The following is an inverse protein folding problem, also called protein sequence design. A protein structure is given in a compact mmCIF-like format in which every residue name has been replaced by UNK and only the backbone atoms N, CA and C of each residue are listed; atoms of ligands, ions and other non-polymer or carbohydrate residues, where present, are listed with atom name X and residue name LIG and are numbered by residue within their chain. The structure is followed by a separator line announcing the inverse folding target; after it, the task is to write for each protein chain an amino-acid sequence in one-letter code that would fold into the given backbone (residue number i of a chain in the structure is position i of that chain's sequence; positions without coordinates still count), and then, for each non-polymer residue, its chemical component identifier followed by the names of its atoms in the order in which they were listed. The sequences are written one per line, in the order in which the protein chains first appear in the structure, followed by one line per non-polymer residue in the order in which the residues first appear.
data_IF_468149466663
#
_entry.id   IF_468149466663
#
_cell.length_a   1.000
_cell.length_b   1.000
_cell.length_c   1.000
_cell.angle_alpha   90.00
_cell.angle_beta   90.00
_cell.angle_gamma   90.00
#
_symmetry.space_group_name_H-M   'P 1'
#
loop_
_entity.id
_entity.type
_entity.pdbx_description
1 polymer ?
#
# COMPACT_ATOMS: atom_id res chain seq x y z
N UNK A 1 77.50 1.47 5.43
CA UNK A 1 76.23 1.45 6.70
C UNK A 1 75.05 2.26 5.43
N UNK A 2 74.53 1.58 5.21
CA UNK A 2 73.11 1.51 4.10
C UNK A 2 72.06 1.65 5.18
N UNK A 3 71.17 2.86 5.04
CA UNK A 3 70.17 2.95 5.87
C UNK A 3 69.22 2.15 5.76
N UNK A 4 68.50 1.55 6.15
CA UNK A 4 66.83 1.12 6.86
C UNK A 4 65.81 1.81 6.31
N UNK A 5 65.10 1.80 4.89
CA UNK A 5 64.36 2.49 4.69
C UNK A 5 62.96 1.67 5.17
N UNK A 6 62.20 1.51 6.25
CA UNK A 6 60.96 0.80 6.82
C UNK A 6 60.29 0.96 5.95
N UNK A 7 59.92 -0.15 5.16
CA UNK A 7 58.31 -0.25 4.19
C UNK A 7 57.39 -0.02 4.98
N UNK A 8 57.07 0.51 5.73
CA UNK A 8 55.34 0.90 6.22
C UNK A 8 54.36 0.53 4.87
N UNK A 9 54.44 -0.52 5.22
CA UNK A 9 53.06 -1.04 4.29
C UNK A 9 51.36 -0.46 5.09
N UNK A 10 51.42 0.89 4.44
CA UNK A 10 49.91 1.07 4.78
C UNK A 10 48.75 0.46 4.57
N UNK A 11 48.59 -0.24 5.16
CA UNK A 11 47.34 -1.07 5.72
C UNK A 11 46.32 -0.32 4.93
N UNK A 12 45.77 -0.35 3.44
CA UNK A 12 44.46 0.24 3.10
C UNK A 12 43.26 -0.18 3.96
N UNK A 13 42.75 0.35 5.05
CA UNK A 13 41.45 0.72 5.35
C UNK A 13 40.38 0.41 4.03
N UNK A 14 40.02 -1.08 3.18
CA UNK A 14 39.30 -1.03 2.44
C UNK A 14 37.75 -0.97 3.84
N UNK A 15 37.55 0.45 4.44
CA UNK A 15 35.98 0.25 4.64
C UNK A 15 35.16 -0.54 3.81
N UNK A 16 35.15 -1.85 4.41
CA UNK A 16 33.73 -2.39 4.21
C UNK A 16 32.42 -2.04 4.28
N UNK A 17 32.17 -1.30 3.11
CA UNK A 17 30.71 -0.33 3.75
C UNK A 17 29.51 -1.81 3.55
N UNK A 18 29.61 -2.12 4.67
CA UNK A 18 28.58 -3.08 5.66
C UNK A 18 27.15 -2.47 5.62
N UNK A 19 26.30 -2.90 5.00
CA UNK A 19 25.25 -2.13 4.96
C UNK A 19 24.50 -2.75 6.67
N UNK A 20 24.02 -1.99 7.37
CA UNK A 20 23.81 -2.06 8.83
C UNK A 20 22.55 -3.23 9.05
N UNK A 21 23.13 -4.33 9.55
CA UNK A 21 22.26 -5.33 9.89
C UNK A 21 20.39 -4.57 9.76
N UNK A 22 20.11 -6.00 8.98
CA UNK A 22 18.27 -5.44 9.16
C UNK A 22 17.99 -5.75 10.87
N UNK A 23 17.42 -4.87 11.04
CA UNK A 23 16.97 -4.51 12.76
C UNK A 23 15.67 -5.33 12.57
N UNK A 24 14.99 -5.99 13.45
CA UNK A 24 13.69 -6.59 13.28
C UNK A 24 12.54 -5.10 14.11
N UNK A 25 11.22 -5.07 13.63
CA UNK A 25 10.67 -4.16 14.20
C UNK A 25 9.66 -4.99 14.97
N UNK A 26 9.38 -5.50 16.14
CA UNK A 26 9.02 -5.98 17.26
C UNK A 26 7.61 -5.48 17.53
N UNK A 27 7.06 -4.42 16.67
CA UNK A 27 6.06 -4.17 17.31
C UNK A 27 4.73 -3.54 16.30
N UNK A 28 5.40 -4.14 14.83
CA UNK A 28 4.21 -3.95 13.93
C UNK A 28 2.79 -5.40 14.16
N UNK A 29 1.86 -4.50 13.85
CA UNK A 29 0.53 -5.72 14.26
C UNK A 29 0.56 -6.03 13.00
N UNK A 30 0.16 -8.32 13.28
CA UNK A 30 -0.43 -8.71 12.14
C UNK A 30 -1.37 -9.11 11.36
N UNK A 31 -1.64 -9.23 10.35
CA UNK A 31 -3.12 -8.96 9.74
C UNK A 31 -2.92 -10.20 9.17
N UNK A 32 -4.17 -10.72 8.99
CA UNK A 32 -4.02 -11.97 7.54
C UNK A 32 -4.58 -11.38 6.11
N UNK A 33 -4.48 -11.60 4.97
CA UNK A 33 -5.11 -11.42 4.05
C UNK A 33 -6.46 -11.23 4.35
N UNK A 34 -7.47 -12.05 4.96
CA UNK A 34 -9.22 -11.94 4.93
C UNK A 34 -9.12 -10.37 5.93
N UNK A 35 -8.03 -10.16 6.69
CA UNK A 35 -8.07 -9.26 7.87
C UNK A 35 -8.52 -7.48 6.47
N UNK A 36 -7.05 -7.68 6.09
CA UNK A 36 -6.86 -6.90 5.46
C UNK A 36 -7.81 -6.52 4.55
N UNK A 37 -8.44 -7.62 3.65
CA UNK A 37 -9.62 -6.82 2.74
C UNK A 37 -10.72 -6.25 3.82
N UNK A 38 -11.24 -6.65 5.14
CA UNK A 38 -12.44 -6.17 5.91
C UNK A 38 -12.23 -5.28 6.34
N UNK A 39 -10.67 -4.91 6.38
CA UNK A 39 -10.43 -3.46 6.89
C UNK A 39 -10.59 -2.93 6.05
N UNK A 40 -10.33 -2.76 4.42
CA UNK A 40 -10.32 -1.94 3.34
C UNK A 40 -12.02 -1.47 3.09
N UNK A 41 -12.53 -2.60 3.66
CA UNK A 41 -13.83 -2.80 3.00
C UNK A 41 -14.65 -1.74 4.36
N UNK A 42 -13.85 -1.79 5.56
CA UNK A 42 -14.69 -0.85 6.72
C UNK A 42 -14.37 0.82 6.31
N UNK A 43 -12.52 0.85 6.09
CA UNK A 43 -12.47 2.03 4.94
C UNK A 43 -13.85 2.73 4.27
N UNK A 44 -13.35 1.81 3.51
CA UNK A 44 -14.69 2.06 2.61
C UNK A 44 -16.28 2.58 2.85
N UNK A 45 -16.27 2.00 3.70
CA UNK A 45 -18.02 2.03 4.22
C UNK A 45 -17.71 3.37 5.39
N UNK A 46 -16.66 3.70 6.14
CA UNK A 46 -16.52 4.71 7.28
C UNK A 46 -16.55 5.81 5.84
N UNK A 47 -15.49 6.23 4.83
CA UNK A 47 -15.56 6.89 3.95
C UNK A 47 -16.65 7.45 3.38
N UNK A 48 -17.68 6.68 3.03
CA UNK A 48 -18.59 7.03 2.43
C UNK A 48 -19.67 7.31 3.21
N UNK A 49 -19.61 6.78 4.19
CA UNK A 49 -20.48 7.37 5.39
C UNK A 49 -19.63 9.06 5.73
N UNK A 50 -18.57 9.41 5.82
CA UNK A 50 -18.01 10.75 5.65
C UNK A 50 -18.32 11.67 5.09
N UNK A 51 -18.53 11.23 3.53
CA UNK A 51 -18.57 12.22 2.45
C UNK A 51 -20.22 12.50 2.18
N UNK A 52 -20.96 11.32 2.82
CA UNK A 52 -22.26 11.64 2.82
C UNK A 52 -22.55 12.79 4.01
N UNK A 53 -22.40 12.96 4.95
CA UNK A 53 -22.60 13.62 6.06
C UNK A 53 -21.64 15.40 5.34
N UNK A 54 -20.92 15.18 4.79
CA UNK A 54 -19.86 16.63 3.49
C UNK A 54 -20.94 17.10 2.55
N UNK A 55 -22.06 16.19 1.82
CA UNK A 55 -22.32 16.33 1.10
C UNK A 55 -23.80 17.33 1.20
N UNK A 56 -24.17 16.29 2.30
CA UNK A 56 -26.01 17.04 3.07
C UNK A 56 -25.41 18.07 3.38
N UNK A 57 -24.35 18.60 4.24
CA UNK A 57 -23.97 19.70 4.95
C UNK A 57 -24.01 21.16 3.20
N UNK A 58 -23.17 20.64 2.21
CA UNK A 58 -23.30 21.22 0.96
C UNK A 58 -24.75 21.73 0.39
N UNK A 59 -25.52 20.67 0.26
CA UNK A 59 -26.74 20.56 0.03
C UNK A 59 -27.86 21.62 1.05
N UNK A 60 -28.05 21.40 2.33
CA UNK A 60 -28.44 22.34 3.20
C UNK A 60 -27.65 23.82 3.19
N UNK A 61 -26.49 23.69 2.86
CA UNK A 61 -25.96 25.44 2.57
C UNK A 61 -26.60 26.10 1.18
N UNK A 62 -26.83 25.01 -0.06
CA UNK A 62 -26.99 25.52 -1.35
C UNK A 62 -28.45 25.54 -0.89
N UNK A 63 -29.06 25.11 -0.30
CA UNK A 63 -31.15 25.62 -0.05
C UNK A 63 -30.88 26.68 0.87
N UNK A 64 -30.12 26.71 2.02
CA UNK A 64 -30.01 28.08 3.00
C UNK A 64 -30.22 29.22 1.71
N UNK A 65 -28.89 29.48 1.26
CA UNK A 65 -28.85 30.36 0.31
C UNK A 65 -29.70 30.38 -0.81
N UNK A 66 -30.72 29.89 -1.24
CA UNK A 66 -31.75 29.98 -2.28
C UNK A 66 -32.35 30.47 -1.36
N UNK A 67 -32.96 29.72 -0.44
CA UNK A 67 -34.07 30.25 0.30
C UNK A 67 -33.85 31.86 0.62
N UNK A 68 -32.26 32.04 1.32
CA UNK A 68 -32.26 34.56 1.30
C UNK A 68 -32.11 34.71 0.18
N UNK A 69 -32.15 34.02 -0.93
CA UNK A 69 -32.34 34.91 -2.32
C UNK A 69 -33.27 35.44 -2.56
N UNK A 70 -34.46 34.07 -2.24
CA UNK A 70 -35.43 34.15 -2.51
C UNK A 70 -36.46 35.26 -1.50
N UNK A 71 -36.26 35.80 -0.23
CA UNK A 71 -36.46 36.73 0.83
C UNK A 71 -36.07 38.00 0.52
N UNK A 72 -34.71 38.38 -0.24
CA UNK A 72 -33.92 39.33 -0.68
C UNK A 72 -34.36 40.03 -1.67
N UNK A 73 -35.02 39.63 -2.39
CA UNK A 73 -35.67 39.85 -4.09
C UNK A 73 -35.65 41.66 -3.77
N UNK A 74 -36.58 41.91 -3.13
CA UNK A 74 -36.70 43.57 -3.17
C UNK A 74 -35.26 44.32 -2.64
N UNK A 75 -34.34 44.04 -2.46
CA UNK A 75 -32.93 44.60 -1.94
C UNK A 75 -32.41 44.87 -3.12
N UNK A 76 -31.08 45.80 -3.22
CA UNK A 76 -30.20 46.44 -3.88
C UNK A 76 -28.85 45.37 -4.27
N UNK A 77 -29.01 45.49 -4.90
CA UNK A 77 -28.39 44.25 -5.55
C UNK A 77 -27.11 44.13 -5.15
N UNK A 78 -26.23 45.40 -4.00
CA UNK A 78 -24.64 45.44 -3.96
C UNK A 78 -24.96 44.87 -2.08
N UNK A 79 -26.36 45.13 -0.91
CA UNK A 79 -26.32 45.00 -0.07
C UNK A 79 -26.71 43.59 0.07
N UNK A 80 -27.32 43.13 -1.31
CA UNK A 80 -28.11 41.23 -1.01
C UNK A 80 -27.06 40.69 -1.28
N UNK A 81 -25.71 41.29 -1.70
CA UNK A 81 -25.15 39.83 -1.95
C UNK A 81 -23.92 39.80 -0.65
N UNK A 82 -24.03 40.92 0.48
CA UNK A 82 -23.47 40.87 1.38
C UNK A 82 -23.71 39.87 2.54
N UNK A 83 -25.53 40.58 2.48
CA UNK A 83 -25.89 39.87 3.60
C UNK A 83 -26.46 37.89 3.37
N UNK A 84 -26.23 37.92 1.99
CA UNK A 84 -26.34 36.63 1.52
C UNK A 84 -25.15 36.22 1.85
N UNK A 85 -24.21 36.59 1.74
CA UNK A 85 -22.79 35.52 2.36
C UNK A 85 -22.44 35.53 3.51
N UNK A 86 -23.04 36.27 4.36
CA UNK A 86 -22.92 36.64 5.95
C UNK A 86 -24.44 35.27 6.31
N UNK A 87 -25.26 35.31 5.94
CA UNK A 87 -26.16 34.51 6.51
C UNK A 87 -25.73 32.87 5.94
N UNK A 88 -25.51 32.79 5.09
CA UNK A 88 -24.52 31.33 4.46
C UNK A 88 -23.38 30.98 5.25
N UNK A 89 -22.71 31.96 5.46
CA UNK A 89 -21.22 31.56 5.90
C UNK A 89 -21.59 31.36 7.34
N UNK A 90 -22.68 31.90 8.32
CA UNK A 90 -22.94 31.58 9.76
C UNK A 90 -23.66 30.74 9.38
N UNK A 91 -24.88 30.13 9.07
CA UNK A 91 -25.42 29.05 8.79
C UNK A 91 -24.85 27.79 8.46
N UNK A 92 -23.55 28.03 7.49
CA UNK A 92 -22.24 26.73 7.04
C UNK A 92 -21.82 26.39 8.40
N UNK A 93 -21.05 27.72 9.27
CA UNK A 93 -20.64 27.60 10.82
C UNK A 93 -21.14 26.51 11.50
N UNK A 94 -22.88 26.71 11.33
CA UNK A 94 -23.52 25.81 12.36
C UNK A 94 -24.05 24.42 12.38
N UNK A 95 -23.65 24.04 10.93
CA UNK A 95 -23.78 22.90 10.28
C UNK A 95 -22.40 22.58 10.60
N UNK A 96 -21.49 23.05 10.31
CA UNK A 96 -20.37 22.04 10.47
C UNK A 96 -19.58 21.83 12.07
N UNK A 97 -20.28 22.41 12.90
CA UNK A 97 -20.20 22.57 14.67
C UNK A 97 -21.25 21.26 15.08
N UNK A 98 -22.49 21.45 14.26
CA UNK A 98 -23.54 20.19 14.70
C UNK A 98 -23.17 19.18 14.22
N UNK A 99 -22.35 19.11 13.27
CA UNK A 99 -21.79 17.66 12.62
C UNK A 99 -20.29 17.34 13.20
N UNK A 100 -19.88 18.59 14.17
CA UNK A 100 -18.38 18.09 14.27
C UNK A 100 -18.07 16.52 15.26
N UNK A 101 -19.06 16.26 15.79
CA UNK A 101 -18.58 14.89 16.72
C UNK A 101 -19.28 13.92 16.05
N UNK A 102 -19.97 13.33 14.74
CA UNK A 102 -19.51 12.57 13.51
C UNK A 102 -18.45 12.16 12.78
N UNK A 103 -18.31 13.56 12.73
CA UNK A 103 -17.20 13.66 11.18
C UNK A 103 -15.80 12.91 11.72
N UNK A 104 -15.90 13.66 12.97
CA UNK A 104 -14.44 13.78 14.39
C UNK A 104 -13.96 12.00 14.62
N UNK A 105 -15.47 11.37 14.72
CA UNK A 105 -15.52 10.08 15.11
C UNK A 105 -14.99 9.20 13.81
N UNK A 106 -15.72 9.83 12.70
CA UNK A 106 -14.95 8.69 11.73
C UNK A 106 -14.13 8.90 11.01
N UNK A 107 -13.45 9.76 10.97
CA UNK A 107 -11.88 10.92 10.86
C UNK A 107 -10.74 10.06 11.80
N UNK A 108 -10.93 9.49 13.24
CA UNK A 108 -10.39 9.05 14.25
C UNK A 108 -10.33 7.05 13.96
N UNK A 109 -11.23 6.82 13.49
CA UNK A 109 -11.67 5.64 13.28
C UNK A 109 -10.76 5.42 11.58
N UNK A 110 -10.97 6.08 10.76
CA UNK A 110 -9.94 5.65 9.48
C UNK A 110 -8.83 5.74 9.74
N UNK A 111 -8.64 6.83 10.96
CA UNK A 111 -6.53 6.41 10.96
C UNK A 111 -6.44 5.54 11.76
N UNK A 112 -7.21 5.70 12.15
CA UNK A 112 -6.87 3.93 13.25
C UNK A 112 -6.73 2.72 12.71
N UNK A 113 -7.34 3.03 11.27
CA UNK A 113 -8.05 1.38 10.31
C UNK A 113 -6.05 1.85 9.82
N UNK A 114 -6.27 3.01 9.34
CA UNK A 114 -5.01 3.22 8.53
C UNK A 114 -3.76 2.79 9.04
N UNK A 115 -3.49 2.88 10.46
CA UNK A 115 -1.82 2.92 10.99
C UNK A 115 -1.95 1.42 11.23
N UNK A 116 -3.50 0.34 11.45
CA UNK A 116 -3.11 -1.09 11.94
C UNK A 116 -2.72 -1.39 9.82
N UNK A 117 -3.37 -1.25 9.40
CA UNK A 117 -2.78 -1.55 8.09
C UNK A 117 -1.11 -1.35 7.96
N UNK A 118 -0.86 0.18 7.55
CA UNK A 118 0.69 0.33 7.94
C UNK A 118 1.83 -0.09 8.62
N UNK A 119 1.03 -0.61 9.78
CA UNK A 119 1.78 -2.02 10.72
C UNK A 119 2.03 -2.83 9.72
N UNK A 120 1.21 -3.35 9.37
CA UNK A 120 1.20 -4.44 9.02
C UNK A 120 1.82 -4.96 7.74
N UNK A 121 1.77 -3.64 6.85
CA UNK A 121 2.61 -3.78 5.47
C UNK A 121 3.79 -4.48 5.58
N UNK A 122 4.85 -4.41 7.16
CA UNK A 122 5.85 -4.90 6.74
C UNK A 122 6.27 -6.34 7.03
N UNK A 123 5.14 -6.97 7.30
CA UNK A 123 5.19 -8.14 6.84
C UNK A 123 4.79 -8.76 5.20
N UNK A 124 4.57 -7.60 4.35
CA UNK A 124 3.62 -7.88 3.26
C UNK A 124 4.99 -7.43 1.97
N UNK A 125 6.47 -7.05 2.27
CA UNK A 125 6.99 -6.01 1.69
C UNK A 125 7.98 -6.94 0.21
N UNK A 126 7.20 -7.95 0.21
CA UNK A 126 8.48 -9.30 -0.71
C UNK A 126 7.29 -10.68 -0.88
N UNK A 127 6.54 -11.25 -2.47
CA UNK A 127 6.65 -12.10 -2.35
C UNK A 127 7.23 -13.49 -1.88
N UNK A 128 8.18 -13.51 -1.77
CA UNK A 128 9.33 -14.89 -1.16
C UNK A 128 8.93 -14.23 0.50
N UNK A 129 9.31 -13.37 1.27
CA UNK A 129 8.62 -13.31 2.67
C UNK A 129 7.27 -13.68 2.92
N UNK A 130 6.35 -13.06 2.04
CA UNK A 130 5.09 -14.04 2.13
C UNK A 130 5.36 -15.23 1.98
N UNK A 131 5.68 -16.13 1.16
CA UNK A 131 5.72 -17.45 0.48
C UNK A 131 6.46 -18.54 2.07
N UNK A 132 7.71 -17.53 2.21
CA UNK A 132 8.17 -18.23 3.37
C UNK A 132 7.19 -18.26 4.94
N UNK A 133 6.54 -17.08 4.68
CA UNK A 133 5.74 -16.77 6.45
C UNK A 133 4.75 -17.93 5.81
N UNK A 134 4.33 -18.19 4.93
CA UNK A 134 2.95 -19.14 4.78
C UNK A 134 3.14 -20.68 5.25
N UNK A 135 4.61 -21.05 4.37
CA UNK A 135 4.97 -22.79 4.70
C UNK A 135 5.92 -22.68 5.51
N UNK A 136 5.90 -21.52 6.84
CA UNK A 136 6.40 -21.84 8.14
C UNK A 136 5.74 -22.59 8.86
N UNK A 137 6.74 -23.87 9.75
CA UNK A 137 6.62 -24.43 10.40
C UNK A 137 6.05 -25.88 9.42
N UNK A 138 6.14 -26.15 8.19
CA UNK A 138 5.73 -27.17 7.30
C UNK A 138 6.99 -28.37 7.41
N UNK A 139 6.42 -29.57 8.40
CA UNK A 139 7.38 -30.80 8.16
C UNK A 139 8.17 -31.06 6.44
N UNK A 140 6.86 -31.10 5.34
CA UNK A 140 7.13 -30.83 4.53
C UNK A 140 8.51 -30.63 3.85
N UNK A 141 8.11 -29.28 4.10
CA UNK A 141 9.34 -28.34 3.75
C UNK A 141 10.91 -28.27 3.85
N UNK A 142 10.48 -28.54 5.94
CA UNK A 142 11.82 -28.72 6.64
C UNK A 142 12.59 -30.18 5.41
N UNK A 143 11.99 -31.63 4.88
CA UNK A 143 12.13 -32.65 4.75
C UNK A 143 12.83 -32.27 3.22
N UNK A 144 12.15 -31.48 2.59
CA UNK A 144 12.76 -30.97 1.12
C UNK A 144 13.89 -29.39 1.34
N UNK A 145 14.25 -29.50 2.14
CA UNK A 145 15.44 -28.34 2.87
C UNK A 145 16.42 -29.25 2.76
N UNK A 146 15.89 -30.17 3.41
CA UNK A 146 17.36 -31.52 3.92
C UNK A 146 17.89 -32.29 2.85
N UNK A 147 16.40 -32.97 1.49
CA UNK A 147 17.03 -33.26 0.21
C UNK A 147 17.58 -32.25 -0.44
N UNK A 148 17.69 -30.87 -0.87
CA UNK A 148 18.05 -30.13 -1.71
C UNK A 148 19.56 -30.02 -1.40
N UNK A 149 19.93 -29.98 0.02
CA UNK A 149 21.03 -29.64 0.45
C UNK A 149 22.23 -29.75 -0.32
N UNK A 150 21.98 -30.91 -0.80
CA UNK A 150 23.29 -31.48 -2.03
C UNK A 150 23.33 -31.12 -3.40
N UNK A 151 22.52 -30.70 -3.89
CA UNK A 151 21.66 -30.25 -5.04
C UNK A 151 22.84 -29.14 -5.65
N UNK A 152 23.26 -29.56 -6.87
CA UNK A 152 24.04 -28.42 -7.62
C UNK A 152 22.98 -27.65 -8.29
N UNK A 153 23.62 -26.69 -8.82
CA UNK A 153 22.56 -25.22 -9.64
C UNK A 153 21.83 -25.92 -10.84
N UNK A 154 22.04 -26.98 -11.69
CA UNK A 154 21.83 -27.35 -12.41
C UNK A 154 20.34 -28.33 -12.26
N UNK A 155 20.42 -28.90 -11.02
CA UNK A 155 19.34 -29.86 -10.15
C UNK A 155 17.99 -28.26 -9.84
N UNK A 156 18.62 -27.79 -9.64
CA UNK A 156 17.80 -26.44 -8.58
C UNK A 156 16.89 -25.71 -9.81
N UNK A 157 17.79 -25.53 -10.78
CA UNK A 157 16.84 -24.95 -11.94
C UNK A 157 15.85 -25.32 -12.41
N UNK A 158 15.82 -27.10 -12.74
CA UNK A 158 14.75 -27.96 -12.59
C UNK A 158 13.81 -28.21 -12.05
N UNK A 159 13.99 -27.97 -10.45
CA UNK A 159 13.24 -27.97 -9.60
C UNK A 159 12.21 -27.17 -9.10
N UNK A 160 13.13 -25.63 -9.45
CA UNK A 160 12.55 -24.75 -9.42
C UNK A 160 11.60 -24.64 -10.43
N UNK A 161 11.46 -25.01 -11.59
CA UNK A 161 10.91 -24.82 -13.19
C UNK A 161 9.18 -25.82 -12.19
N UNK A 162 9.90 -27.05 -11.83
CA UNK A 162 8.77 -27.97 -11.31
C UNK A 162 7.77 -27.37 -10.67
N UNK A 163 8.33 -26.79 -9.23
CA UNK A 163 7.80 -25.86 -8.27
C UNK A 163 6.66 -24.83 -8.82
N UNK A 164 7.28 -23.86 -9.89
CA UNK A 164 6.78 -23.18 -10.56
C UNK A 164 5.60 -23.71 -11.10
N UNK A 165 5.32 -24.70 -12.13
CA UNK A 165 4.60 -25.32 -12.78
C UNK A 165 3.80 -25.85 -11.97
N UNK A 166 3.84 -26.77 -11.09
CA UNK A 166 2.84 -27.46 -10.08
C UNK A 166 2.29 -26.62 -8.84
N UNK A 167 2.63 -25.28 -8.61
CA UNK A 167 2.67 -24.13 -7.67
C UNK A 167 2.59 -24.50 -6.37
N UNK A 168 3.85 -25.18 -6.26
CA UNK A 168 3.95 -26.10 -4.98
C UNK A 168 5.07 -24.90 -4.45
N UNK A 169 4.11 -24.48 -3.16
CA UNK A 169 4.75 -23.25 -2.03
C UNK A 169 5.60 -23.79 -1.07
N UNK A 170 5.91 -25.35 -0.52
CA UNK A 170 6.53 -26.07 0.23
C UNK A 170 7.85 -26.15 -0.14
N UNK A 171 7.81 -26.47 -1.68
CA UNK A 171 9.00 -26.75 -2.80
C UNK A 171 9.39 -25.77 -2.95
N UNK A 172 8.97 -24.47 -3.29
CA UNK A 172 9.31 -23.16 -3.87
C UNK A 172 9.96 -22.22 -2.65
N UNK A 173 9.68 -22.47 -1.44
CA UNK A 173 9.93 -21.96 0.01
C UNK A 173 11.42 -22.48 -0.02
N UNK A 174 11.43 -23.35 -0.18
CA UNK A 174 12.34 -24.14 0.43
C UNK A 174 13.86 -23.90 -0.35
N UNK A 175 13.07 -23.72 -1.98
CA UNK A 175 14.54 -23.97 -3.07
C UNK A 175 14.58 -22.12 -3.15
N UNK A 176 13.89 -21.41 -2.31
CA UNK A 176 14.28 -19.90 -2.05
C UNK A 176 15.09 -19.60 -1.29
N UNK A 177 15.82 -20.56 -0.13
CA UNK A 177 16.18 -20.64 1.19
C UNK A 177 17.54 -21.49 0.33
N UNK A 178 17.51 -21.97 -0.11
CA UNK A 178 19.07 -23.02 -0.46
C UNK A 178 19.24 -21.99 -1.87
N UNK A 179 19.37 -21.08 -2.35
CA UNK A 179 19.77 -20.18 -3.47
C UNK A 179 19.88 -18.96 -2.75
N UNK A 180 19.70 -18.25 -1.96
CA UNK A 180 19.82 -17.51 -0.94
C UNK A 180 21.20 -17.58 -0.23
N UNK A 181 21.68 -18.94 0.03
CA UNK A 181 23.08 -19.32 0.63
C UNK A 181 24.07 -19.76 -0.03
N UNK A 182 23.83 -19.84 -1.33
CA UNK A 182 24.86 -19.72 -2.89
C UNK A 182 25.12 -18.11 -3.26
N UNK A 183 26.81 -18.70 -3.28
CA UNK A 183 27.56 -17.34 -4.01
C UNK A 183 26.58 -16.80 -4.54
N UNK A 184 26.77 -15.43 -4.92
CA UNK A 184 25.45 -15.16 -6.42
C UNK A 184 25.78 -15.39 -7.49
N UNK A 185 26.94 -15.73 -8.50
CA UNK A 185 27.46 -16.38 -9.38
C UNK A 185 27.12 -17.55 -10.27
N UNK A 186 26.59 -18.06 -8.61
CA UNK A 186 26.15 -19.84 -8.86
C UNK A 186 24.74 -20.14 -8.73
N UNK A 187 23.66 -18.77 -8.59
CA UNK A 187 22.14 -18.67 -8.58
C UNK A 187 21.74 -19.04 -9.77
N UNK A 188 20.93 -20.41 -10.04
CA UNK A 188 20.46 -20.96 -11.12
C UNK A 188 19.55 -20.13 -11.67
N UNK A 189 18.38 -19.27 -10.26
CA UNK A 189 17.22 -18.46 -11.16
C UNK A 189 17.22 -17.51 -9.83
N UNK A 190 16.33 -16.61 -9.99
CA UNK A 190 16.07 -15.53 -9.09
C UNK A 190 14.41 -15.84 -8.04
N UNK A 191 15.24 -16.27 -7.32
CA UNK A 191 14.21 -16.22 -5.63
C UNK A 191 12.95 -15.50 -5.38
N UNK A 192 13.25 -13.92 -6.25
CA UNK A 192 12.20 -13.09 -6.39
C UNK A 192 11.07 -13.74 -7.36
N UNK A 193 11.45 -13.73 -8.50
CA UNK A 193 11.04 -14.50 -9.60
C UNK A 193 10.13 -15.47 -9.39
N UNK A 194 10.61 -16.42 -8.68
CA UNK A 194 10.12 -18.01 -8.41
C UNK A 194 8.97 -17.68 -7.50
N UNK A 195 9.24 -16.64 -6.28
CA UNK A 195 8.07 -16.37 -5.48
C UNK A 195 6.76 -15.44 -5.90
N UNK A 196 7.25 -14.40 -6.80
CA UNK A 196 6.08 -14.05 -8.42
C UNK A 196 5.44 -14.60 -8.33
N UNK A 197 5.82 -16.09 -9.18
CA UNK A 197 5.13 -17.24 -9.86
C UNK A 197 4.24 -17.57 -9.09
N UNK A 198 4.34 -18.06 -7.56
CA UNK A 198 3.38 -18.81 -6.45
C UNK A 198 2.81 -17.93 -5.88
N UNK A 199 3.33 -16.70 -5.84
CA UNK A 199 2.45 -15.53 -4.69
C UNK A 199 2.31 -13.97 -5.15
N UNK A 200 2.75 -13.81 -6.32
CA UNK A 200 2.87 -12.07 -7.05
C UNK A 200 1.38 -11.95 -6.74
N UNK A 201 0.59 -12.79 -7.35
CA UNK A 201 -1.14 -12.05 -7.23
C UNK A 201 -1.42 -11.51 -6.21
N UNK A 202 -1.62 -12.34 -5.35
CA UNK A 202 -1.60 -12.15 -3.99
C UNK A 202 -1.17 -10.81 -3.09
N UNK A 203 0.05 -10.99 -3.69
CA UNK A 203 0.98 -10.24 -2.99
C UNK A 203 0.56 -8.44 -3.77
N UNK A 204 0.53 -8.27 -4.85
CA UNK A 204 0.21 -7.15 -5.87
C UNK A 204 -1.36 -6.96 -5.47
N UNK A 205 -2.31 -8.00 -5.16
CA UNK A 205 -3.50 -7.67 -4.37
C UNK A 205 -3.51 -6.54 -3.11
N UNK A 206 -2.88 -7.42 -2.63
CA UNK A 206 -2.75 -7.02 -0.85
C UNK A 206 -1.77 -5.43 -0.90
N UNK A 207 -0.86 -5.75 -1.95
CA UNK A 207 -0.40 -3.99 -1.93
C UNK A 207 -1.24 -3.11 -2.39
N UNK A 208 -1.56 -3.71 -3.47
CA UNK A 208 -2.91 -2.55 -3.99
C UNK A 208 -3.46 -1.97 -2.48
N UNK A 209 -4.13 -2.81 -2.37
CA UNK A 209 -4.85 -3.00 -1.45
C UNK A 209 -4.54 -1.67 -0.20
N UNK A 210 -3.07 -2.30 0.44
CA UNK A 210 -2.89 -1.48 1.70
C UNK A 210 -2.31 0.05 0.43
N UNK A 211 -2.26 0.49 0.17
CA UNK A 211 -1.71 1.52 -1.10
C UNK A 211 -3.54 2.77 -1.06
N UNK A 212 -4.42 1.55 -1.12
CA UNK A 212 -5.50 2.47 -1.47
C UNK A 212 -6.34 2.90 -0.10
N UNK A 213 -6.13 2.00 0.98
CA UNK A 213 -6.49 1.99 1.98
C UNK A 213 -6.15 3.16 2.74
N UNK A 214 -4.49 3.60 2.48
CA UNK A 214 -3.72 5.09 3.20
C UNK A 214 -4.32 6.00 1.96
N UNK A 215 -4.68 6.20 0.79
CA UNK A 215 -5.30 6.97 -0.65
C UNK A 215 -6.42 7.82 0.43
N UNK A 216 -7.66 6.28 0.41
CA UNK A 216 -8.69 6.62 1.02
C UNK A 216 -9.18 7.65 2.31
N UNK A 217 -7.98 7.30 3.17
CA UNK A 217 -7.84 7.72 4.47
C UNK A 217 -7.57 8.94 4.32
N UNK A 218 -6.46 9.56 3.52
CA UNK A 218 -6.00 10.96 3.21
C UNK A 218 -7.12 11.98 2.21
N UNK A 219 -7.93 11.55 1.55
CA UNK A 219 -9.08 11.93 0.96
C UNK A 219 -9.73 12.44 1.55
N UNK A 220 -10.62 11.33 2.43
CA UNK A 220 -11.11 11.94 4.14
C UNK A 220 -10.54 12.87 4.63
N UNK A 221 -9.23 12.98 4.96
CA UNK A 221 -8.78 13.90 5.68
C UNK A 221 -8.85 15.11 4.90
N UNK A 222 -8.47 14.97 3.47
CA UNK A 222 -8.42 16.74 2.76
C UNK A 222 -10.17 17.35 2.51
N UNK A 223 -10.79 16.36 2.37
CA UNK A 223 -12.43 16.30 2.53
C UNK A 223 -13.00 17.63 3.46
N UNK A 224 -12.26 16.89 4.52
CA UNK A 224 -12.72 17.71 6.38
C UNK A 224 -12.46 18.54 6.34
N UNK A 225 -11.16 18.89 5.87
CA UNK A 225 -10.48 20.37 6.13
C UNK A 225 -11.17 21.40 4.89
N UNK A 226 -11.27 20.63 3.80
CA UNK A 226 -11.62 21.80 2.97
C UNK A 226 -13.31 22.53 3.55
N UNK A 227 -13.88 21.53 4.35
CA UNK A 227 -15.31 21.50 4.77
C UNK A 227 -15.13 22.38 5.65
N UNK A 228 -14.37 22.14 6.60
CA UNK A 228 -13.95 22.97 7.57
C UNK A 228 -12.99 24.45 7.75
N UNK A 229 -12.04 24.24 6.91
CA UNK A 229 -11.33 25.87 6.81
C UNK A 229 -11.83 26.53 5.03
N UNK A 230 -12.11 25.83 4.27
CA UNK A 230 -11.99 26.20 3.37
C UNK A 230 -11.25 26.13 2.16
N UNK A 231 -10.09 25.75 2.77
CA UNK A 231 -9.14 25.29 1.76
C UNK A 231 -8.28 24.29 2.06
N UNK A 232 -8.11 23.80 0.77
CA UNK A 232 -7.42 22.66 0.79
C UNK A 232 -5.90 22.79 1.11
N UNK A 233 -4.90 21.49 1.41
CA UNK A 233 -3.66 21.37 1.53
C UNK A 233 -2.84 20.65 0.20
N UNK A 234 -2.21 21.48 -0.36
CA UNK A 234 -1.64 21.36 -1.57
C UNK A 234 -0.46 20.28 -1.35
N UNK A 235 0.18 20.19 -0.32
CA UNK A 235 0.99 18.42 0.16
C UNK A 235 0.58 17.45 0.09
N UNK A 236 -0.89 17.49 0.90
CA UNK A 236 -1.50 16.12 0.69
C UNK A 236 -2.20 15.87 -0.08
N UNK A 237 -2.81 16.52 -1.30
CA UNK A 237 -3.13 16.69 -2.67
C UNK A 237 -1.95 15.84 -3.31
N UNK A 238 -0.96 16.49 -2.95
CA UNK A 238 0.31 16.04 -3.93
C UNK A 238 0.39 14.37 -3.33
N UNK A 239 0.39 14.28 -1.94
CA UNK A 239 0.19 12.90 -1.46
C UNK A 239 -0.82 12.34 -2.15
N UNK A 240 -1.86 12.37 -2.42
CA UNK A 240 -2.69 11.60 -2.84
C UNK A 240 -2.39 11.24 -4.08
N UNK A 241 -2.04 12.35 -4.66
CA UNK A 241 -1.33 12.48 -6.69
C UNK A 241 -0.78 11.13 -6.39
N UNK A 242 0.21 10.71 -5.81
CA UNK A 242 1.23 9.99 -5.82
C UNK A 242 0.87 8.66 -5.59
N UNK A 243 0.04 8.66 -4.69
CA UNK A 243 -0.40 7.07 -4.06
C UNK A 243 -1.49 6.57 -5.37
N UNK A 244 -2.25 7.35 -5.47
CA UNK A 244 -2.81 7.30 -7.48
C UNK A 244 -2.15 6.59 -8.36
N UNK A 245 -0.83 7.33 -8.54
CA UNK A 245 0.16 6.68 -9.11
C UNK A 245 0.65 5.80 -9.13
N UNK A 246 0.76 5.24 -7.65
CA UNK A 246 1.94 3.76 -7.51
C UNK A 246 0.74 2.87 -7.47
N UNK A 247 -1.00 3.27 -7.00
CA UNK A 247 -1.69 2.61 -7.11
C UNK A 247 -1.74 1.97 -8.70
N UNK A 248 -1.85 2.52 -9.56
CA UNK A 248 -1.71 1.87 -10.65
C UNK A 248 -0.36 1.42 -11.47
N UNK A 249 0.84 1.66 -10.90
CA UNK A 249 1.67 0.97 -11.00
C UNK A 249 1.88 -0.45 -10.25
N UNK A 250 1.37 -0.60 -9.62
CA UNK A 250 0.90 -1.67 -8.79
C UNK A 250 0.22 -2.57 -9.65
N UNK A 251 -1.15 -2.43 -10.23
CA UNK A 251 -2.30 -2.79 -11.13
C UNK A 251 -1.50 -2.96 -12.74
N UNK A 252 -0.68 -2.44 -13.31
CA UNK A 252 -0.13 -2.52 -14.43
C UNK A 252 0.88 -3.37 -14.94
N UNK A 253 1.30 -3.90 -13.77
CA UNK A 253 1.95 -5.33 -13.73
C UNK A 253 1.30 -6.53 -13.47
N UNK A 254 -0.22 -6.21 -13.64
CA UNK A 254 -0.68 -7.81 -13.73
C UNK A 254 -0.34 -8.44 -14.86
N UNK A 255 0.06 -9.66 -14.90
CA UNK A 255 0.48 -10.55 -16.07
C UNK A 255 -0.50 -10.88 -17.33
N UNK A 256 -0.73 -9.63 -18.23
CA UNK A 256 -1.13 -9.89 -19.31
C UNK A 256 -0.47 -11.54 -19.70
N UNK A 257 -1.99 -12.53 -19.62
CA UNK A 257 -2.17 -13.19 -19.66
C UNK A 257 -2.70 -13.14 -21.31
N UNK A 258 -2.02 -12.99 -22.53
CA UNK A 258 -1.57 -13.08 -23.73
C UNK A 258 -2.79 -14.30 -24.10
N UNK A 259 -3.84 -13.61 -24.25
CA UNK A 259 -5.14 -14.16 -25.35
C UNK A 259 -4.70 -14.24 -26.86
N UNK A 260 -3.62 -14.45 -27.08
CA UNK A 260 -3.82 -14.89 -28.45
C UNK A 260 -4.64 -15.26 -29.16
N UNK A 261 -5.63 -14.21 -29.66
CA UNK A 261 -6.62 -15.19 -30.48
C UNK A 261 -6.41 -15.53 -31.18
N UNK A 262 -6.19 -16.99 -31.67
CA UNK A 262 -5.88 -17.94 -32.37
C UNK A 262 -7.07 -18.32 -33.08
N UNK A 263 -7.11 -18.37 -34.25
CA UNK A 263 -7.66 -18.89 -35.62
C UNK A 263 -8.68 -19.29 -35.16
N UNK A 264 -10.01 -18.66 -35.38
CA UNK A 264 -11.42 -19.37 -36.41
C UNK A 264 -11.01 -18.92 -37.92
N UNK A 265 -10.24 -19.59 -38.26
CA UNK A 265 -10.43 -20.32 -39.82
C UNK A 265 -11.91 -20.98 -40.06
N UNK A 266 -12.99 -20.77 -40.77
CA UNK A 266 -14.50 -21.46 -40.84
C UNK A 266 -14.31 -21.77 -42.51
N UNK A 267 -14.09 -22.44 -42.47
CA UNK A 267 -14.46 -23.49 -43.53
C UNK A 267 -16.04 -23.06 -44.25
#
# INVERSE_FOLDING_TARGET
MVESTSFRRDALNLEENTMPAPRAKLGSNWLSPTDIRSTITRIQQNRTRHASILTRIGEQVESHRASVERSLRGLDARDRTSVINKSVSGHRADLIRETAEPRKLLTRELEQLRQSVQSASTHYRSPVQMLTRETLGSERRSRIMQQIAGSGPAELASLAEYAAAQKDKDLGAALCGRVADLPRAERPFSAGELADVMCGELHRELSQAMVEAERRVLEALEDEQIATTGKGNAQRSLEIAMLKKHEREIGAYAPDHGVEDDEEVAE
#
